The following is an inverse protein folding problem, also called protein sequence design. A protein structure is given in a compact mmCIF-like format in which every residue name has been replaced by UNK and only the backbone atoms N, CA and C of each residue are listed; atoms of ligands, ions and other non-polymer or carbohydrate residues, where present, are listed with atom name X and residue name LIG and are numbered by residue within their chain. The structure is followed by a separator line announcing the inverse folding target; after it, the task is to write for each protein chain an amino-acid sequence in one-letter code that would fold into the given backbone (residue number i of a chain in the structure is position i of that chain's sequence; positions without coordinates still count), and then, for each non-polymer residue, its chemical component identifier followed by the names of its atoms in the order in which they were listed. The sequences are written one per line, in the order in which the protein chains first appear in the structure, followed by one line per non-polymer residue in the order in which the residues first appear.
data_IF_019567143431
#
_entry.id   IF_019567143431
#
_cell.length_a   1.000
_cell.length_b   1.000
_cell.length_c   1.000
_cell.angle_alpha   90.00
_cell.angle_beta   90.00
_cell.angle_gamma   90.00
#
_symmetry.space_group_name_H-M   'P 1'
#
loop_
_entity.id
_entity.type
_entity.pdbx_description
1 polymer ?
#
# COMPACT_ATOMS: atom_id res chain seq x y z
N UNK A 1 -10.17 27.52 -35.03
CA UNK A 1 -10.37 27.34 -33.67
C UNK A 1 -10.44 25.86 -33.00
N UNK A 2 -9.42 26.00 -32.30
CA UNK A 2 -9.15 24.64 -31.40
C UNK A 2 -10.04 23.79 -30.68
N UNK A 3 -10.60 23.19 -30.62
CA UNK A 3 -11.68 22.40 -29.79
C UNK A 3 -10.39 21.75 -28.94
N UNK A 4 -10.92 21.91 -28.18
CA UNK A 4 -10.36 21.25 -26.73
C UNK A 4 -11.31 20.43 -26.24
N UNK A 5 -11.20 18.67 -26.55
CA UNK A 5 -12.44 18.02 -25.76
C UNK A 5 -12.04 17.28 -24.78
N UNK A 6 -12.65 15.99 -24.08
CA UNK A 6 -12.15 15.25 -22.92
C UNK A 6 -12.25 13.98 -23.64
N UNK A 7 -11.57 13.10 -23.59
CA UNK A 7 -11.29 12.27 -24.33
C UNK A 7 -10.70 11.26 -22.93
N UNK A 8 -11.83 10.00 -23.16
CA UNK A 8 -13.01 9.62 -23.30
C UNK A 8 -14.05 10.30 -22.79
N UNK A 9 -14.80 10.76 -23.47
CA UNK A 9 -16.19 11.53 -22.75
C UNK A 9 -16.50 11.59 -21.16
N UNK A 10 -16.73 12.55 -21.33
CA UNK A 10 -17.31 12.58 -19.17
C UNK A 10 -18.95 12.42 -19.40
N UNK A 11 -19.30 11.64 -18.76
CA UNK A 11 -20.32 11.34 -18.71
C UNK A 11 -21.13 12.01 -17.12
N UNK A 12 -22.37 12.65 -16.94
CA UNK A 12 -22.76 13.81 -15.78
C UNK A 12 -23.98 12.10 -15.87
N UNK A 13 -23.73 12.59 -14.36
CA UNK A 13 -25.25 11.56 -13.69
C UNK A 13 -25.55 12.48 -12.52
N UNK A 14 -26.45 12.98 -12.97
CA UNK A 14 -27.36 14.14 -11.21
C UNK A 14 -25.78 15.28 -11.05
N UNK A 15 -25.30 14.65 -9.76
CA UNK A 15 -24.43 15.57 -9.07
C UNK A 15 -22.90 15.40 -9.80
N UNK A 16 -22.62 14.47 -10.08
CA UNK A 16 -21.24 13.60 -10.33
C UNK A 16 -20.91 13.44 -11.58
N UNK A 17 -19.50 14.27 -12.01
CA UNK A 17 -18.62 12.93 -12.93
C UNK A 17 -18.66 11.56 -12.51
N UNK A 18 -18.13 10.73 -13.94
CA UNK A 18 -17.61 9.64 -13.52
C UNK A 18 -16.82 9.11 -14.43
N UNK A 19 -15.44 8.62 -13.97
CA UNK A 19 -14.51 8.08 -14.98
C UNK A 19 -13.61 6.98 -14.65
N UNK A 20 -13.39 6.79 -15.84
CA UNK A 20 -12.82 5.05 -15.58
C UNK A 20 -13.30 4.21 -16.14
N UNK A 21 -14.71 4.54 -16.20
CA UNK A 21 -15.96 3.80 -16.92
C UNK A 21 -15.78 3.28 -18.67
N UNK A 22 -16.06 2.12 -18.69
CA UNK A 22 -16.08 1.22 -19.75
C UNK A 22 -17.05 0.88 -20.17
N UNK A 23 -18.15 0.74 -19.48
CA UNK A 23 -19.49 0.98 -20.08
C UNK A 23 -20.70 0.70 -19.16
N UNK A 24 -21.36 1.47 -19.07
CA UNK A 24 -22.73 1.69 -18.00
C UNK A 24 -22.69 2.90 -17.32
N UNK A 25 -23.07 2.29 -15.66
CA UNK A 25 -22.76 3.34 -15.15
C UNK A 25 -22.12 2.50 -13.65
N UNK A 26 -21.19 3.03 -12.56
CA UNK A 26 -20.55 1.88 -12.10
C UNK A 26 -20.90 1.46 -11.19
N UNK A 27 -20.48 0.10 -10.96
CA UNK A 27 -21.18 -0.78 -9.17
C UNK A 27 -20.62 -0.11 -8.16
N UNK A 28 -18.83 0.22 -8.53
CA UNK A 28 -18.02 0.45 -7.12
C UNK A 28 -17.19 1.44 -8.25
N UNK A 29 -17.12 2.76 -6.87
CA UNK A 29 -16.27 3.81 -7.00
C UNK A 29 -15.99 4.41 -5.91
N UNK A 30 -14.87 4.94 -6.21
CA UNK A 30 -13.82 6.19 -5.01
C UNK A 30 -14.58 7.46 -5.54
N UNK A 31 -14.48 8.20 -4.60
CA UNK A 31 -14.56 9.88 -4.74
C UNK A 31 -13.48 10.33 -4.63
N UNK A 32 -12.92 11.03 -5.99
CA UNK A 32 -11.27 11.49 -5.84
C UNK A 32 -11.06 12.78 -5.38
N UNK A 33 -12.32 13.72 -5.83
CA UNK A 33 -12.45 15.23 -5.22
C UNK A 33 -13.89 15.67 -6.47
N UNK A 34 -13.44 17.25 -6.77
CA UNK A 34 -14.57 18.19 -7.13
C UNK A 34 -13.71 18.76 -8.05
N UNK A 35 -14.50 19.10 -9.60
CA UNK A 35 -14.17 20.07 -10.67
C UNK A 35 -13.89 21.24 -9.80
N UNK A 36 -13.05 21.82 -10.41
CA UNK A 36 -12.34 23.06 -10.00
C UNK A 36 -13.12 24.02 -11.08
N UNK A 37 -13.76 24.22 -12.16
CA UNK A 37 -13.90 24.73 -13.19
C UNK A 37 -15.13 26.12 -12.68
N UNK A 38 -14.82 27.35 -14.05
CA UNK A 38 -16.19 28.29 -13.27
C UNK A 38 -17.53 27.46 -13.31
N UNK A 39 -18.40 27.90 -12.13
CA UNK A 39 -19.40 27.45 -12.25
C UNK A 39 -19.88 26.31 -11.01
N UNK A 40 -20.38 25.82 -11.21
CA UNK A 40 -20.75 24.16 -10.18
C UNK A 40 -20.07 23.25 -10.44
N UNK A 41 -19.67 23.15 -8.79
CA UNK A 41 -18.66 21.78 -8.24
C UNK A 41 -19.24 20.61 -7.98
N UNK A 42 -18.67 19.79 -9.41
CA UNK A 42 -19.45 18.26 -9.05
C UNK A 42 -18.56 17.72 -8.98
N UNK A 43 -18.88 16.93 -8.34
CA UNK A 43 -18.10 15.55 -7.47
C UNK A 43 -17.38 14.63 -8.66
N UNK A 44 -16.60 14.47 -8.06
CA UNK A 44 -15.64 13.63 -9.13
C UNK A 44 -15.60 12.11 -8.51
N UNK A 45 -15.69 10.92 -10.06
CA UNK A 45 -15.85 9.24 -9.01
C UNK A 45 -14.90 8.61 -9.78
N UNK A 46 -14.30 7.81 -9.68
CA UNK A 46 -13.88 7.01 -10.23
C UNK A 46 -14.24 5.66 -10.50
N UNK A 47 -14.41 5.39 -11.40
CA UNK A 47 -15.30 3.77 -11.71
C UNK A 47 -14.24 2.71 -11.36
N UNK A 48 -14.21 1.82 -10.57
CA UNK A 48 -13.51 0.29 -9.88
C UNK A 48 -13.85 -0.85 -10.13
N UNK A 49 -14.80 -0.88 -10.83
CA UNK A 49 -16.05 -1.94 -10.86
C UNK A 49 -14.99 -3.14 -11.40
N UNK A 50 -14.07 -2.50 -12.98
CA UNK A 50 -12.82 -3.33 -13.02
C UNK A 50 -11.53 -2.98 -12.93
N UNK A 51 -10.59 -3.82 -12.90
CA UNK A 51 -9.29 -4.55 -12.79
C UNK A 51 -8.85 -2.90 -13.66
N UNK A 52 -8.27 -2.04 -12.68
CA UNK A 52 -7.74 -0.82 -13.05
C UNK A 52 -6.23 -0.94 -12.81
N UNK A 53 -4.78 -0.39 -14.07
CA UNK A 53 -3.48 0.05 -13.68
C UNK A 53 -3.25 1.57 -13.73
N UNK A 54 -3.07 2.00 -12.53
CA UNK A 54 -2.97 3.28 -12.02
C UNK A 54 -1.52 3.45 -12.11
N UNK A 55 -1.50 4.90 -12.99
CA UNK A 55 0.08 5.70 -12.04
C UNK A 55 0.25 6.87 -12.05
N UNK A 56 0.19 7.50 -10.67
CA UNK A 56 0.02 8.59 -10.52
C UNK A 56 1.77 9.65 -10.63
N UNK A 57 1.66 10.74 -11.73
CA UNK A 57 2.32 11.38 -11.46
C UNK A 57 2.36 12.52 -11.49
N UNK A 58 3.19 13.88 -11.23
CA UNK A 58 3.79 14.91 -10.71
C UNK A 58 4.82 15.33 -10.20
N UNK A 59 4.95 16.86 -9.86
CA UNK A 59 6.41 17.12 -9.35
C UNK A 59 6.88 17.17 -7.99
N UNK A 60 7.74 17.44 -7.26
CA UNK A 60 7.54 17.14 -5.24
C UNK A 60 6.62 18.15 -5.12
N UNK A 61 6.16 18.10 -3.97
CA UNK A 61 5.25 18.86 -3.94
C UNK A 61 3.76 18.85 -4.38
N UNK A 62 3.22 18.18 -5.78
CA UNK A 62 1.78 18.59 -6.29
C UNK A 62 0.96 16.75 -5.98
N UNK A 63 1.11 16.46 -4.80
CA UNK A 63 -0.38 15.62 -3.61
C UNK A 63 -0.21 14.02 -4.31
N UNK A 64 0.94 13.95 -5.00
CA UNK A 64 1.12 11.94 -5.20
C UNK A 64 0.24 11.24 -4.35
N UNK A 65 1.09 11.40 -2.66
CA UNK A 65 0.88 10.80 -1.77
C UNK A 65 -0.40 11.15 -1.22
N UNK A 66 -0.72 12.57 -1.26
CA UNK A 66 -2.32 12.54 -0.86
C UNK A 66 -3.42 11.76 -2.07
N UNK A 67 -2.80 11.84 -3.24
CA UNK A 67 -4.33 11.27 -4.36
C UNK A 67 -3.92 9.78 -3.86
N UNK A 68 -2.66 9.26 -3.88
CA UNK A 68 -2.85 7.80 -3.98
C UNK A 68 -3.54 7.31 -2.26
N UNK A 69 -3.02 7.86 -0.83
CA UNK A 69 -3.72 7.91 -0.05
C UNK A 69 -5.50 7.78 0.25
N UNK A 70 -5.81 8.90 -0.40
CA UNK A 70 -7.58 9.15 -0.83
C UNK A 70 -8.12 8.18 -1.75
N UNK A 71 -7.13 7.80 -2.42
CA UNK A 71 -7.65 6.58 -3.21
C UNK A 71 -7.62 5.18 -2.27
N UNK A 72 -6.42 5.08 -1.73
CA UNK A 72 -6.38 3.70 -0.91
C UNK A 72 -7.62 3.38 0.08
N UNK A 73 -7.55 4.82 1.09
CA UNK A 73 -9.12 5.09 2.31
C UNK A 73 -10.15 5.07 1.57
N UNK A 74 -10.32 4.59 0.58
CA UNK A 74 -11.59 4.65 -0.27
C UNK A 74 -11.64 3.26 -0.27
N UNK A 75 -10.94 2.81 -0.91
CA UNK A 75 -11.00 1.24 -1.19
C UNK A 75 -11.17 0.40 0.41
N UNK A 76 -10.73 0.94 1.67
CA UNK A 76 -11.00 0.10 2.76
C UNK A 76 -11.52 0.87 3.64
N UNK A 77 -13.19 1.49 3.54
CA UNK A 77 -13.91 1.79 3.82
C UNK A 77 -14.55 0.35 4.85
N UNK A 78 -14.90 0.11 6.34
CA UNK A 78 -15.59 -0.32 6.72
C UNK A 78 -17.18 -0.03 6.05
N UNK A 79 -17.52 0.68 6.06
CA UNK A 79 -18.91 0.40 5.30
C UNK A 79 -19.28 1.40 3.82
N UNK A 80 -20.11 0.25 3.49
CA UNK A 80 -20.13 0.14 2.00
C UNK A 80 -21.77 0.67 1.71
N UNK A 81 -22.26 1.68 1.07
CA UNK A 81 -21.67 2.85 0.39
C UNK A 81 -21.03 3.51 2.11
N UNK A 82 -20.31 4.50 1.72
CA UNK A 82 -19.39 5.29 2.96
C UNK A 82 -19.99 7.09 1.87
N UNK A 83 -19.50 7.57 2.91
CA UNK A 83 -19.30 9.32 2.26
C UNK A 83 -18.34 9.33 1.24
N UNK A 84 -17.23 8.39 1.18
CA UNK A 84 -16.37 8.49 -0.25
C UNK A 84 -16.21 7.52 -0.88
N UNK A 85 -16.51 6.39 -0.65
CA UNK A 85 -17.18 5.21 -1.85
C UNK A 85 -17.65 4.30 -1.50
N UNK A 86 -17.92 3.97 -2.81
CA UNK A 86 -18.37 2.38 -2.60
C UNK A 86 -18.30 1.39 -3.07
N UNK A 87 -17.75 0.35 -2.51
CA UNK A 87 -16.79 -0.82 -2.87
C UNK A 87 -17.20 -2.27 -2.15
N UNK A 88 -17.44 -3.34 -2.88
CA UNK A 88 -18.25 -4.88 -2.20
C UNK A 88 -16.74 -4.96 -1.08
N UNK A 89 -17.11 -5.58 -0.64
CA UNK A 89 -16.11 -6.30 0.44
C UNK A 89 -15.28 -7.46 0.30
N UNK A 90 -15.33 -8.30 -1.23
CA UNK A 90 -14.71 -9.25 -2.33
C UNK A 90 -13.33 -8.26 -1.81
N UNK A 91 -12.57 -7.66 -1.91
CA UNK A 91 -11.36 -7.40 -2.04
C UNK A 91 -10.27 -6.56 -1.28
N UNK A 92 -8.71 -7.10 -1.32
CA UNK A 92 -8.12 -6.85 -0.26
C UNK A 92 -7.22 -5.86 -0.96
N UNK A 93 -6.70 -4.62 -0.20
CA UNK A 93 -5.28 -3.74 -0.30
C UNK A 93 -4.30 -4.44 0.25
N UNK A 94 -3.13 -4.78 -0.55
CA UNK A 94 -1.56 -4.56 0.02
C UNK A 94 -0.86 -3.53 -0.33
N UNK A 95 -0.64 -2.63 0.63
CA UNK A 95 -0.06 -1.23 0.55
C UNK A 95 1.35 -1.34 1.03
N UNK A 96 2.42 -0.60 -0.02
CA UNK A 96 3.53 -0.56 0.62
C UNK A 96 4.13 0.41 0.65
N UNK A 97 4.68 1.20 2.10
CA UNK A 97 4.72 2.40 2.69
C UNK A 97 6.06 2.80 2.67
N UNK A 98 6.91 2.45 1.65
CA UNK A 98 8.10 3.06 1.82
C UNK A 98 8.83 4.39 2.41
N UNK A 99 7.87 5.02 2.97
CA UNK A 99 8.38 6.78 3.54
C UNK A 99 7.37 6.45 4.60
N UNK A 100 6.68 5.13 5.20
CA UNK A 100 6.14 5.56 6.56
C UNK A 100 4.93 6.99 6.90
N UNK A 101 4.32 7.53 5.88
CA UNK A 101 3.77 8.64 5.57
C UNK A 101 2.26 8.09 6.30
N UNK A 102 1.85 6.58 5.82
CA UNK A 102 0.24 6.20 5.86
C UNK A 102 0.34 5.51 7.18
N UNK A 103 0.86 5.38 8.25
CA UNK A 103 0.52 4.58 9.17
C UNK A 103 -0.23 5.45 9.95
N UNK A 104 -0.89 6.62 9.77
CA UNK A 104 -1.81 7.36 10.51
C UNK A 104 -3.30 6.81 10.09
N UNK A 105 -3.78 5.98 9.15
CA UNK A 105 -4.76 5.73 8.35
C UNK A 105 -5.64 4.75 9.41
N UNK A 106 -4.90 4.44 10.00
CA UNK A 106 -5.98 3.69 11.37
C UNK A 106 -6.32 4.62 12.38
N UNK A 107 -6.29 5.74 12.65
CA UNK A 107 -6.85 6.76 13.66
C UNK A 107 -7.89 7.93 12.90
N UNK A 108 -8.88 7.11 13.14
CA UNK A 108 -10.12 8.14 12.60
C UNK A 108 -10.06 9.91 12.55
N UNK A 109 -10.56 10.54 12.07
CA UNK A 109 -10.94 12.05 11.87
C UNK A 109 -11.60 12.62 12.68
N UNK A 110 -11.46 12.22 14.30
CA UNK A 110 -12.95 12.68 14.92
C UNK A 110 -12.63 14.05 15.70
N UNK A 111 -13.83 15.05 15.41
CA UNK A 111 -14.11 16.21 16.05
C UNK A 111 -13.87 16.30 17.60
N UNK A 112 -13.64 15.11 18.33
CA UNK A 112 -13.34 15.26 19.64
C UNK A 112 -11.81 15.17 20.07
N UNK A 113 -10.71 15.20 19.55
CA UNK A 113 -9.41 15.56 19.60
C UNK A 113 -9.51 16.78 19.18
N UNK A 114 -9.93 17.53 20.09
CA UNK A 114 -9.98 19.17 20.33
C UNK A 114 -8.31 19.66 20.45
N UNK A 115 -7.62 18.42 21.32
CA UNK A 115 -6.08 19.14 22.12
C UNK A 115 -5.50 19.56 20.62
N UNK A 116 -5.79 18.85 19.59
CA UNK A 116 -4.91 19.17 18.51
C UNK A 116 -5.11 19.92 17.35
N UNK A 117 -4.42 21.32 17.28
CA UNK A 117 -5.06 21.94 16.30
C UNK A 117 -4.85 21.79 14.78
N UNK A 118 -3.93 20.91 14.64
CA UNK A 118 -4.04 20.17 13.19
C UNK A 118 -4.88 19.40 12.82
N UNK A 119 -5.46 18.11 13.60
CA UNK A 119 -6.56 17.46 13.58
C UNK A 119 -7.67 18.54 12.84
N UNK A 120 -8.03 19.39 14.43
CA UNK A 120 -9.65 20.38 14.07
C UNK A 120 -9.22 21.14 12.74
N UNK A 121 -8.07 21.10 12.05
CA UNK A 121 -8.17 21.80 10.72
C UNK A 121 -8.42 20.91 9.73
N UNK A 122 -7.82 19.67 9.81
CA UNK A 122 -8.17 18.22 8.89
C UNK A 122 -10.03 18.02 8.92
N UNK A 123 -10.40 18.24 10.04
CA UNK A 123 -11.66 17.84 10.39
C UNK A 123 -12.55 18.89 9.97
N UNK A 124 -11.92 19.93 9.56
CA UNK A 124 -12.87 21.19 9.39
C UNK A 124 -12.88 21.13 8.01
N UNK A 125 -11.57 21.01 7.41
CA UNK A 125 -11.57 20.66 5.53
C UNK A 125 -12.14 19.98 5.29
N UNK A 126 -12.55 18.08 5.96
CA UNK A 126 -13.73 17.10 5.74
C UNK A 126 -14.94 17.62 5.76
N UNK A 127 -15.45 18.52 7.04
CA UNK A 127 -16.83 19.14 6.70
C UNK A 127 -17.09 19.79 5.45
N UNK A 128 -15.73 20.77 4.86
CA UNK A 128 -16.41 21.86 3.94
C UNK A 128 -16.47 20.72 2.42
N UNK A 129 -15.72 19.44 2.75
CA UNK A 129 -15.53 18.44 1.43
C UNK A 129 -17.24 17.64 1.58
N UNK A 130 -18.14 18.13 2.25
CA UNK A 130 -19.57 17.21 2.70
C UNK A 130 -19.15 15.60 2.62
N UNK A 131 -17.91 15.17 3.64
CA UNK A 131 -17.95 14.06 4.00
C UNK A 131 -17.50 13.84 5.29
N UNK A 132 -18.10 12.67 5.61
CA UNK A 132 -17.94 12.02 7.25
C UNK A 132 -16.49 11.15 7.35
N UNK A 133 -16.33 11.71 8.75
CA UNK A 133 -15.37 10.36 9.45
C UNK A 133 -15.69 9.15 8.82
N UNK A 134 -14.84 8.31 7.78
CA UNK A 134 -15.13 6.83 8.09
C UNK A 134 -14.06 5.96 8.49
N UNK A 135 -14.50 4.68 9.37
CA UNK A 135 -13.55 3.66 9.59
C UNK A 135 -13.18 3.32 8.53
N UNK A 136 -11.69 2.71 8.67
CA UNK A 136 -11.17 1.95 7.92
C UNK A 136 -10.19 0.48 8.67
N UNK A 137 -11.05 -0.16 7.51
CA UNK A 137 -10.72 -2.02 7.71
C UNK A 137 -9.07 -2.20 7.33
N UNK A 138 -7.71 -1.30 8.01
CA UNK A 138 -6.51 -1.32 7.90
C UNK A 138 -5.99 -2.01 9.00
N UNK A 139 -5.22 -2.91 8.80
CA UNK A 139 -4.05 -3.90 9.87
C UNK A 139 -2.95 -2.86 8.95
N UNK A 140 -1.44 -2.69 10.29
CA UNK A 140 -0.54 -1.85 10.10
C UNK A 140 0.84 -3.04 10.25
N UNK A 141 1.31 -3.19 9.37
CA UNK A 141 2.65 -4.50 9.84
C UNK A 141 3.99 -3.50 9.24
N UNK A 142 4.69 -3.53 10.74
CA UNK A 142 6.28 -3.23 10.99
C UNK A 142 6.77 -4.00 10.95
N UNK A 143 8.08 -4.05 10.16
CA UNK A 143 8.95 -5.11 9.95
C UNK A 143 9.55 -5.28 11.36
N UNK A 144 9.97 -6.60 11.90
CA UNK A 144 10.46 -6.83 13.07
C UNK A 144 11.88 -5.75 13.33
N UNK A 145 11.85 -5.02 14.90
CA UNK A 145 12.75 -4.65 15.01
C UNK A 145 12.96 -2.98 14.81
N UNK A 146 11.96 -2.51 14.04
CA UNK A 146 12.02 -1.31 13.39
C UNK A 146 11.19 -0.28 14.23
N UNK A 147 10.07 -1.31 15.24
CA UNK A 147 9.61 -0.15 16.80
C UNK A 147 10.48 1.15 16.88
N UNK A 148 9.33 2.62 17.13
CA UNK A 148 9.99 3.04 17.40
C UNK A 148 9.10 3.91 18.47
N UNK A 149 9.08 4.95 19.62
CA UNK A 149 8.54 5.50 20.52
C UNK A 149 7.01 6.18 19.94
N UNK A 150 6.95 6.60 18.51
CA UNK A 150 5.64 6.58 18.44
C UNK A 150 4.44 5.33 17.80
N UNK A 151 5.26 3.95 17.46
CA UNK A 151 4.67 2.86 17.06
C UNK A 151 3.26 2.59 17.74
N UNK A 152 2.55 2.37 17.24
CA UNK A 152 1.35 2.05 18.21
C UNK A 152 1.53 0.00 18.50
N UNK A 153 1.22 0.12 19.89
CA UNK A 153 1.11 -1.11 20.19
C UNK A 153 0.25 -2.74 19.22
N UNK A 154 -0.96 -1.63 19.15
CA UNK A 154 -1.77 -2.21 17.72
C UNK A 154 -1.20 -2.94 16.83
N UNK A 155 0.24 -2.34 16.18
CA UNK A 155 0.96 -2.74 15.07
C UNK A 155 1.38 -3.95 14.91
N UNK A 156 1.72 -4.94 13.88
CA UNK A 156 1.75 -6.44 13.48
C UNK A 156 2.98 -6.36 13.71
N UNK A 157 4.17 -7.07 13.55
CA UNK A 157 5.41 -7.34 13.50
C UNK A 157 5.46 -8.08 12.25
N UNK A 158 5.88 -7.89 10.98
CA UNK A 158 6.23 -8.31 9.94
C UNK A 158 7.62 -9.36 10.01
N UNK A 159 7.15 -10.54 9.63
CA UNK A 159 8.90 -11.75 9.93
C UNK A 159 9.03 -11.65 8.67
N UNK A 160 10.11 -12.06 7.95
CA UNK A 160 10.57 -12.86 6.82
C UNK A 160 11.03 -14.29 6.82
N UNK A 161 10.61 -15.10 6.92
CA UNK A 161 11.25 -16.37 6.99
C UNK A 161 12.41 -16.52 6.16
N UNK A 162 13.78 -16.65 7.27
CA UNK A 162 14.89 -17.22 6.22
C UNK A 162 15.00 -17.64 5.77
N UNK A 163 14.30 -18.91 5.86
CA UNK A 163 14.17 -19.90 4.12
C UNK A 163 13.65 -19.40 3.11
N UNK A 164 12.87 -18.18 2.91
CA UNK A 164 12.65 -17.59 2.27
C UNK A 164 13.70 -17.31 1.19
N UNK A 165 14.81 -17.02 1.69
CA UNK A 165 15.47 -15.98 0.94
C UNK A 165 16.27 -16.73 -0.31
N UNK A 166 16.79 -16.57 -1.32
CA UNK A 166 16.96 -16.91 -1.79
C UNK A 166 19.15 -16.76 -1.65
N UNK A 167 20.02 -17.38 -2.53
CA UNK A 167 21.54 -16.74 -2.59
C UNK A 167 21.54 -15.40 -2.93
N UNK A 168 20.74 -15.36 -4.07
CA UNK A 168 20.52 -14.01 -3.97
C UNK A 168 20.19 -12.73 -3.35
N UNK A 169 19.02 -13.01 -2.59
CA UNK A 169 18.06 -12.22 -1.60
C UNK A 169 19.99 -11.98 -0.02
N UNK A 170 20.73 -13.03 -0.29
CA UNK A 170 21.17 -12.81 1.03
C UNK A 170 22.61 -12.07 0.19
N UNK A 171 23.21 -12.30 -0.84
CA UNK A 171 23.73 -11.52 -1.58
C UNK A 171 23.40 -9.81 -1.84
N UNK A 172 22.05 -9.92 -1.82
CA UNK A 172 21.67 -8.28 -1.45
C UNK A 172 21.76 -7.86 -0.30
N UNK A 173 21.72 -8.26 0.98
CA UNK A 173 21.00 -8.64 1.73
C UNK A 173 22.54 -7.77 2.69
N UNK A 174 23.83 -8.71 2.44
CA UNK A 174 25.39 -8.60 2.63
C UNK A 174 25.87 -7.74 2.38
N UNK A 175 25.48 -7.15 1.29
CA UNK A 175 26.32 -6.45 -0.10
C UNK A 175 27.79 -7.74 -0.26
N UNK A 176 26.96 -8.85 -1.13
CA UNK A 176 28.12 -9.71 -1.76
C UNK A 176 27.77 -10.08 -3.36
N UNK A 177 28.92 -9.93 -4.05
CA UNK A 177 28.53 -10.40 -5.24
C UNK A 177 29.15 -12.21 -4.97
N UNK A 178 27.88 -12.62 -5.26
CA UNK A 178 28.14 -13.95 -5.58
C UNK A 178 29.10 -15.31 -6.16
N UNK A 179 29.20 -14.36 -7.52
CA UNK A 179 30.55 -15.07 -8.45
C UNK A 179 31.89 -13.95 -7.93
N UNK A 180 32.19 -13.03 -7.70
CA UNK A 180 33.25 -12.59 -7.50
C UNK A 180 33.84 -11.98 -6.42
N UNK A 181 32.87 -12.16 -4.96
CA UNK A 181 33.19 -12.34 -3.69
C UNK A 181 34.15 -13.55 -3.33
N UNK A 182 35.64 -13.70 -2.54
CA UNK A 182 35.47 -14.65 -1.69
C UNK A 182 34.36 -15.19 -1.18
N UNK A 183 34.17 -14.39 -0.03
CA UNK A 183 33.20 -14.76 0.45
C UNK A 183 31.49 -14.63 0.23
N UNK A 184 31.23 -14.02 -0.75
CA UNK A 184 29.90 -14.93 -1.71
C UNK A 184 30.32 -16.29 -2.40
N UNK A 185 31.37 -16.55 -2.79
CA UNK A 185 31.40 -17.55 -3.62
C UNK A 185 31.57 -19.15 -2.56
N UNK A 186 31.73 -18.48 -0.65
CA UNK A 186 31.95 -19.51 0.26
C UNK A 186 30.64 -19.69 0.92
N UNK A 187 29.76 -18.26 1.31
CA UNK A 187 28.11 -18.66 0.76
C UNK A 187 27.43 -19.39 0.24
N UNK A 188 27.50 -19.51 -0.90
CA UNK A 188 27.13 -20.09 -2.42
C UNK A 188 27.61 -21.51 -1.57
N UNK A 189 28.42 -22.18 -1.57
CA UNK A 189 28.94 -23.40 -1.17
C UNK A 189 28.33 -23.85 0.18
N UNK A 190 27.78 -23.09 1.09
CA UNK A 190 27.26 -23.14 1.86
C UNK A 190 25.71 -23.70 1.77
N UNK A 191 25.36 -22.42 1.55
CA UNK A 191 23.81 -22.61 1.02
C UNK A 191 23.45 -23.98 0.12
N UNK A 192 24.44 -24.05 -0.68
CA UNK A 192 24.34 -25.10 -1.26
C UNK A 192 24.01 -26.67 -0.72
N UNK A 193 25.36 -26.88 -0.03
CA UNK A 193 25.15 -27.63 1.11
C UNK A 193 24.03 -28.12 1.93
N UNK A 194 23.62 -26.75 2.62
CA UNK A 194 22.39 -26.64 3.58
C UNK A 194 21.30 -26.65 3.18
N UNK A 195 20.95 -26.39 2.07
CA UNK A 195 19.76 -26.11 1.60
C UNK A 195 19.39 -27.40 0.23
N UNK A 196 20.26 -27.62 -0.57
CA UNK A 196 20.33 -28.72 -1.64
C UNK A 196 20.24 -29.55 -1.31
N UNK A 197 21.90 -30.25 -1.15
CA UNK A 197 22.40 -31.15 -1.57
C UNK A 197 22.50 -31.93 -0.23
N UNK A 198 22.60 -31.11 1.25
CA UNK A 198 23.07 -31.65 2.74
C UNK A 198 24.77 -31.55 2.44
N UNK A 199 25.25 -32.23 3.52
CA UNK A 199 26.34 -32.56 3.51
C UNK A 199 27.08 -33.29 4.87
N UNK A 200 28.59 -33.41 5.14
CA UNK A 200 28.84 -34.52 6.00
C UNK A 200 30.46 -33.31 6.57
N UNK A 201 29.72 -34.04 8.20
CA UNK A 201 30.15 -33.49 9.28
C UNK A 201 31.97 -34.44 9.60
N UNK A 202 31.20 -35.72 9.66
CA UNK A 202 32.37 -36.90 9.96
C UNK A 202 32.04 -37.70 8.52
N UNK A 203 32.73 -39.08 8.38
CA UNK A 203 32.15 -39.93 7.45
C UNK A 203 30.75 -40.98 8.12
N UNK A 204 30.40 -40.88 9.49
CA UNK A 204 29.08 -41.49 10.24
C UNK A 204 28.21 -40.58 10.13
N UNK A 205 28.38 -38.88 9.86
CA UNK A 205 27.01 -38.32 10.20
C UNK A 205 26.70 -37.62 8.67
N UNK A 206 25.67 -37.93 8.08
CA UNK A 206 25.04 -37.16 6.84
C UNK A 206 23.98 -35.97 7.66
N UNK A 207 24.30 -35.04 7.17
CA UNK A 207 23.15 -33.97 7.10
C UNK A 207 22.02 -33.66 5.98
N UNK A 208 20.96 -34.30 5.49
CA UNK A 208 20.33 -33.98 4.80
C UNK A 208 20.02 -32.35 4.20
N UNK A 209 19.28 -32.05 2.69
CA UNK A 209 19.10 -30.90 2.94
C UNK A 209 17.99 -30.39 3.87
N UNK A 210 17.72 -29.21 4.11
CA UNK A 210 17.03 -28.60 4.83
C UNK A 210 16.03 -27.34 4.36
N UNK A 211 14.94 -27.62 3.00
CA UNK A 211 14.43 -26.37 3.08
C UNK A 211 14.23 -25.36 3.98
N UNK A 212 13.85 -25.95 4.93
CA UNK A 212 13.15 -24.94 6.32
C UNK A 212 14.60 -24.40 7.39
N UNK A 213 15.43 -24.12 6.86
CA UNK A 213 16.98 -23.26 7.14
C UNK A 213 16.37 -22.39 7.87
N UNK A 214 17.54 -21.86 9.10
CA UNK A 214 17.64 -20.96 9.83
C UNK A 214 18.65 -20.31 9.59
N UNK A 215 18.93 -19.16 10.57
CA UNK A 215 20.16 -18.19 10.15
C UNK A 215 21.40 -19.18 10.62
N UNK A 216 21.44 -19.96 12.12
CA UNK A 216 22.12 -20.61 12.67
C UNK A 216 22.49 -21.99 11.88
N UNK A 217 21.57 -22.49 10.36
CA UNK A 217 22.37 -23.62 9.91
C UNK A 217 23.46 -22.71 8.39
N UNK A 218 23.32 -21.71 8.27
CA UNK A 218 24.36 -21.30 7.66
C UNK A 218 25.36 -20.56 7.74
#
# INVERSE_FOLDING_TARGET
MKRYGLYPDLYTEADWFVFGTESGKPEEWLFTGRLTEYGRRYNVKFDITKEKVIAIFGKRGEGKSYTLGSLVEGMVTENSPSSISNVKRERAVLFFDTLNIFQWMNIPLGSQDKKYNEIQKQAKTMVGWDISPESLAVDIWVPAGYRYRLTSSKFHDLFINVADFTIEDWGALLGLDMVRDIKGQFLTEIYQKVVILGWIDDPSSFHPPNLNYGIQDL
#
